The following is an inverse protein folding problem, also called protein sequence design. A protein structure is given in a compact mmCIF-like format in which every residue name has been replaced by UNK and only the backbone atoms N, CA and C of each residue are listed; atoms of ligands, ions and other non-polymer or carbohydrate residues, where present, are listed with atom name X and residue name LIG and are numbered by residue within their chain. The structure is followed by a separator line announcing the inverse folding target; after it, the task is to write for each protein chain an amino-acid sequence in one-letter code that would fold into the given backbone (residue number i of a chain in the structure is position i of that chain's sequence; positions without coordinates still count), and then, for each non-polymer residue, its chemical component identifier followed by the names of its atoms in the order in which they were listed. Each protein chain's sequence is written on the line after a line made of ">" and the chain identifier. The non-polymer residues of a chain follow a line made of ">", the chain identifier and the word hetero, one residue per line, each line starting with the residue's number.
data_IF_978908019567
#
_entry.id   IF_978908019567
#
_cell.length_a   1.000
_cell.length_b   1.000
_cell.length_c   1.000
_cell.angle_alpha   90.00
_cell.angle_beta   90.00
_cell.angle_gamma   90.00
#
_symmetry.space_group_name_H-M   'P 1'
#
loop_
_entity.id
_entity.type
_entity.pdbx_description
1 polymer ?
#
# COMPACT_ATOMS: atom_id res chain seq x y z
N UNK A 1 -3.86 40.68 -9.71
CA UNK A 1 -4.23 39.62 -10.84
C UNK A 1 -2.81 38.54 -10.00
N UNK A 2 -1.87 38.67 -8.85
CA UNK A 2 -0.71 37.67 -8.94
C UNK A 2 -1.27 36.54 -8.14
N UNK A 3 -2.39 37.17 -7.06
CA UNK A 3 -3.22 36.15 -6.27
C UNK A 3 -4.01 35.00 -6.80
N UNK A 4 -4.91 35.76 -7.62
CA UNK A 4 -5.86 34.70 -8.31
C UNK A 4 -5.04 33.89 -9.10
N UNK A 5 -3.81 34.05 -9.85
CA UNK A 5 -3.44 33.37 -10.77
C UNK A 5 -2.43 32.39 -9.70
N UNK A 6 -1.96 32.42 -8.95
CA UNK A 6 -1.62 31.34 -7.27
C UNK A 6 -2.42 30.74 -6.65
N UNK A 7 -3.82 31.22 -6.79
CA UNK A 7 -5.10 30.23 -6.34
C UNK A 7 -5.61 29.28 -7.49
N UNK A 8 -5.81 29.82 -8.87
CA UNK A 8 -6.09 28.97 -9.65
C UNK A 8 -4.84 27.81 -10.29
N UNK A 9 -3.29 28.34 -9.71
CA UNK A 9 -2.78 27.10 -10.05
C UNK A 9 -2.99 26.03 -9.30
N UNK A 10 -2.98 26.47 -8.12
CA UNK A 10 -2.80 25.65 -7.08
C UNK A 10 -4.20 24.10 -6.85
N UNK A 11 -5.48 25.10 -7.56
CA UNK A 11 -6.50 24.34 -7.66
C UNK A 11 -6.53 23.40 -8.91
N UNK A 12 -5.33 23.85 -9.83
CA UNK A 12 -4.90 23.14 -10.95
C UNK A 12 -4.71 21.80 -10.63
N UNK A 13 -3.43 21.92 -9.37
CA UNK A 13 -1.98 20.82 -9.25
C UNK A 13 -3.17 20.16 -8.18
N UNK A 14 -4.22 20.54 -7.05
CA UNK A 14 -5.34 19.91 -6.90
C UNK A 14 -5.60 18.80 -7.32
N UNK A 15 -6.46 19.15 -8.61
CA UNK A 15 -7.32 18.56 -9.27
C UNK A 15 -6.61 17.64 -10.27
N UNK A 16 -5.26 18.16 -10.76
CA UNK A 16 -4.49 16.81 -11.57
C UNK A 16 -3.79 15.51 -10.77
N UNK A 17 -3.72 15.76 -9.51
CA UNK A 17 -2.91 14.66 -8.39
C UNK A 17 -4.26 14.46 -8.55
N UNK A 18 -5.85 14.66 -7.71
CA UNK A 18 -7.05 14.08 -8.04
C UNK A 18 -7.31 12.52 -8.88
N UNK A 19 -6.91 13.75 -10.41
CA UNK A 19 -7.49 12.61 -11.43
C UNK A 19 -6.15 11.70 -11.47
N UNK A 20 -4.97 11.98 -11.19
CA UNK A 20 -3.98 11.26 -11.22
C UNK A 20 -4.04 9.58 -10.07
N UNK A 21 -4.89 10.45 -8.98
CA UNK A 21 -5.46 9.19 -7.94
C UNK A 21 -6.04 8.47 -8.74
N UNK A 22 -7.36 8.30 -9.54
CA UNK A 22 -8.17 7.77 -10.11
C UNK A 22 -7.54 7.05 -11.19
N UNK A 23 -6.43 6.58 -11.47
CA UNK A 23 -5.84 6.27 -12.66
C UNK A 23 -5.18 5.31 -12.05
N UNK A 24 -4.36 4.98 -10.64
CA UNK A 24 -3.29 4.65 -10.50
C UNK A 24 -3.48 3.08 -10.24
N UNK A 25 -4.38 2.37 -10.30
CA UNK A 25 -4.54 1.25 -10.02
C UNK A 25 -5.28 0.39 -11.22
N UNK A 26 -4.37 -0.66 -11.67
CA UNK A 26 -4.65 -1.61 -12.96
C UNK A 26 -5.37 -2.50 -12.16
N UNK A 27 -5.70 -2.99 -10.93
CA UNK A 27 -6.82 -3.78 -10.20
C UNK A 27 -6.93 -3.82 -8.71
N UNK A 28 -8.26 -3.14 -8.79
CA UNK A 28 -8.30 -3.60 -6.71
C UNK A 28 -9.07 -4.97 -6.69
N UNK A 29 -8.39 -5.34 -5.83
CA UNK A 29 -9.02 -6.62 -5.67
C UNK A 29 -10.18 -6.48 -4.11
N UNK A 30 -10.98 -7.50 -4.01
CA UNK A 30 -12.30 -7.82 -2.72
C UNK A 30 -11.57 -7.22 -1.32
N UNK A 31 -12.70 -6.49 -1.00
CA UNK A 31 -12.68 -5.94 0.24
C UNK A 31 -12.26 -7.22 1.64
N UNK A 32 -11.91 -6.80 2.35
CA UNK A 32 -12.32 -7.71 3.44
C UNK A 32 -11.45 -8.94 3.60
N UNK A 33 -10.58 -9.51 2.89
CA UNK A 33 -9.62 -10.84 2.40
C UNK A 33 -8.27 -10.44 3.39
N UNK A 34 -8.06 -9.65 3.29
CA UNK A 34 -6.67 -9.27 4.14
C UNK A 34 -7.36 -8.71 5.35
N UNK A 35 -7.90 -7.61 5.09
CA UNK A 35 -7.76 -6.67 6.43
C UNK A 35 -9.07 -5.81 6.63
N UNK A 36 -9.47 -5.58 7.54
CA UNK A 36 -11.38 -5.01 7.58
C UNK A 36 -10.99 -3.55 6.99
N UNK A 37 -12.02 -3.42 6.29
CA UNK A 37 -12.20 -2.48 5.18
C UNK A 37 -10.75 -1.91 4.03
N UNK A 38 -10.25 -3.29 3.89
CA UNK A 38 -8.76 -2.92 2.95
C UNK A 38 -9.02 -3.59 1.90
N UNK A 39 -9.04 -3.37 0.62
CA UNK A 39 -8.81 -4.10 -0.66
C UNK A 39 -6.85 -3.81 -1.08
N UNK A 40 -6.93 -4.97 -1.27
CA UNK A 40 -5.41 -5.32 -1.74
C UNK A 40 -5.46 -4.48 -3.66
N UNK A 41 -4.68 -3.91 -4.01
CA UNK A 41 -4.80 -3.15 -5.40
C UNK A 41 -3.08 -3.19 -5.99
N UNK A 42 -3.21 -3.13 -6.86
CA UNK A 42 -2.14 -3.65 -7.80
C UNK A 42 -1.99 -2.34 -9.17
N UNK A 43 -1.11 -1.48 -9.05
CA UNK A 43 -0.55 -0.85 -9.61
C UNK A 43 -0.28 -0.75 -11.41
N UNK A 44 -0.08 0.34 -11.75
CA UNK A 44 0.20 0.28 -13.25
C UNK A 44 1.47 -0.74 -13.62
N UNK A 45 2.15 -0.19 -12.85
CA UNK A 45 3.71 -0.50 -12.97
C UNK A 45 3.85 -2.48 -12.34
N UNK A 46 2.81 -2.79 -12.09
CA UNK A 46 3.12 -4.40 -11.14
C UNK A 46 2.98 -4.51 -9.52
N UNK A 47 3.34 -3.44 -8.91
CA UNK A 47 3.22 -3.57 -7.72
C UNK A 47 2.11 -3.28 -6.68
N UNK A 48 1.89 -3.87 -5.63
CA UNK A 48 0.81 -4.10 -4.74
C UNK A 48 0.90 -3.31 -3.25
N UNK A 49 -0.29 -2.82 -2.65
CA UNK A 49 -0.30 -2.01 -1.62
C UNK A 49 -1.76 -2.30 -1.45
N UNK A 50 -2.61 -1.37 -0.18
CA UNK A 50 -3.70 -1.47 -0.32
C UNK A 50 -4.12 -0.32 -0.04
N UNK A 51 -5.77 0.32 -0.08
CA UNK A 51 -6.54 1.05 0.19
C UNK A 51 -7.66 0.91 1.13
N UNK A 52 -8.13 1.85 1.22
CA UNK A 52 -9.30 2.12 2.48
C UNK A 52 -10.50 1.74 1.59
N UNK A 53 -12.01 2.04 2.62
CA UNK A 53 -13.40 1.95 1.14
C UNK A 53 -13.23 3.34 0.67
N UNK A 54 -12.50 4.47 1.57
CA UNK A 54 -12.88 5.64 0.76
C UNK A 54 -11.85 5.71 -0.54
N UNK A 55 -10.86 4.61 -1.12
CA UNK A 55 -9.77 4.09 -1.87
C UNK A 55 -8.73 4.90 -1.55
N UNK A 56 -8.78 5.57 -0.36
CA UNK A 56 -7.22 6.53 0.21
C UNK A 56 -6.36 4.97 0.27
N UNK A 57 -4.97 5.84 0.16
CA UNK A 57 -4.31 4.63 0.08
C UNK A 57 -3.74 4.77 1.99
N UNK A 58 -3.82 3.00 1.89
CA UNK A 58 -3.06 3.03 3.34
C UNK A 58 -1.81 2.21 3.53
N UNK A 59 -1.50 1.35 2.48
CA UNK A 59 -0.39 1.22 1.98
C UNK A 59 0.07 1.22 0.65
N UNK A 60 1.50 2.07 0.50
CA UNK A 60 1.91 2.16 -1.36
C UNK A 60 1.87 1.24 -2.04
N UNK A 61 1.62 1.21 -3.11
CA UNK A 61 1.70 0.53 -4.43
C UNK A 61 3.59 0.04 -4.41
N UNK A 62 4.62 -0.36 -3.61
CA UNK A 62 5.70 -0.33 -4.03
C UNK A 62 6.36 -1.69 -3.84
N UNK A 63 5.35 -2.97 -3.35
CA UNK A 63 5.67 -4.24 -3.11
C UNK A 63 5.92 -5.22 -4.36
N UNK A 64 6.62 -5.94 -4.67
CA UNK A 64 6.22 -7.05 -5.62
C UNK A 64 4.86 -8.11 -4.77
N UNK A 65 4.96 -8.14 -3.53
CA UNK A 65 4.14 -9.13 -2.88
C UNK A 65 3.91 -8.61 -1.56
N UNK A 66 2.58 -8.81 -1.12
CA UNK A 66 2.08 -8.60 -0.10
C UNK A 66 1.27 -10.13 0.74
N UNK A 67 1.69 -10.80 1.62
CA UNK A 67 1.15 -11.88 2.54
C UNK A 67 0.53 -11.31 3.01
N UNK A 68 -0.94 -12.61 3.12
CA UNK A 68 -2.16 -12.24 4.55
C UNK A 68 -1.90 -11.68 5.59
N UNK A 69 -2.29 -11.62 6.81
CA UNK A 69 -2.02 -11.64 7.88
C UNK A 69 -2.45 -13.00 8.46
N UNK A 70 -1.70 -13.61 8.77
CA UNK A 70 -1.86 -15.10 9.08
C UNK A 70 -0.96 -15.09 10.76
N UNK A 71 -1.51 -16.32 11.72
CA UNK A 71 -0.79 -16.82 12.94
C UNK A 71 0.53 -16.93 12.87
N UNK A 72 1.12 -17.38 11.93
CA UNK A 72 2.40 -17.98 11.30
C UNK A 72 3.35 -16.61 11.66
N UNK A 73 2.85 -15.24 11.14
CA UNK A 73 3.84 -14.18 11.70
C UNK A 73 3.00 -13.15 12.70
N UNK A 74 2.20 -13.74 13.33
CA UNK A 74 1.43 -13.23 14.67
C UNK A 74 0.21 -12.21 13.91
N UNK A 75 0.33 -11.02 14.30
CA UNK A 75 -0.02 -9.61 13.46
C UNK A 75 0.06 -9.29 12.70
N UNK A 76 1.12 -9.35 12.10
CA UNK A 76 1.98 -8.87 10.46
C UNK A 76 1.64 -9.50 9.41
N UNK A 77 2.15 -8.72 8.49
CA UNK A 77 1.78 -9.53 6.78
C UNK A 77 3.36 -9.58 6.28
N UNK A 78 3.61 -10.34 5.69
CA UNK A 78 5.25 -10.35 5.12
C UNK A 78 5.07 -9.65 3.97
N UNK A 79 5.72 -8.64 3.54
CA UNK A 79 5.89 -8.12 2.38
C UNK A 79 7.40 -8.28 1.61
N UNK A 80 7.20 -8.48 0.40
CA UNK A 80 8.43 -8.81 -0.75
C UNK A 80 9.08 -7.45 -1.55
N UNK A 81 9.81 -6.64 -1.49
CA UNK A 81 10.00 -5.47 -2.50
C UNK A 81 10.48 -6.12 -3.78
N UNK A 82 10.51 -4.60 -4.34
CA UNK A 82 11.07 -5.60 -5.85
C UNK A 82 12.07 -5.63 -6.34
N UNK A 83 13.47 -5.87 -5.24
CA UNK A 83 14.76 -6.15 -5.20
C UNK A 83 14.99 -7.87 -4.71
N UNK A 84 13.64 -7.45 -4.02
CA UNK A 84 13.36 -9.42 -3.40
C UNK A 84 13.59 -9.78 -2.25
N UNK A 85 13.57 -8.68 -1.64
CA UNK A 85 13.94 -8.79 0.04
C UNK A 85 12.69 -8.51 0.89
N UNK A 86 12.19 -9.59 1.84
CA UNK A 86 11.50 -9.53 2.79
C UNK A 86 11.73 -8.72 3.96
N UNK A 87 10.61 -7.88 4.31
CA UNK A 87 9.96 -6.94 5.42
C UNK A 87 8.71 -7.74 6.45
N UNK A 88 7.83 -6.39 6.98
CA UNK A 88 7.44 -6.56 7.89
C UNK A 88 6.21 -5.59 7.88
N UNK A 89 4.72 -5.46 7.62
CA UNK A 89 3.82 -4.45 7.89
C UNK A 89 3.02 -5.05 8.78
N UNK A 90 2.33 -4.15 9.59
CA UNK A 90 1.57 -4.12 10.78
C UNK A 90 0.00 -4.08 10.27
N UNK A 91 -1.04 -4.33 11.11
CA UNK A 91 -2.72 -4.20 10.55
C UNK A 91 -3.07 -2.84 10.78
N UNK A 92 -1.95 -1.80 10.56
CA UNK A 92 -2.40 -0.41 10.14
C UNK A 92 -1.49 0.36 9.00
N UNK A 93 -0.77 -0.42 8.50
CA UNK A 93 -0.12 -0.57 7.57
C UNK A 93 1.27 -0.12 7.20
N UNK A 94 1.66 -0.04 8.86
CA UNK A 94 2.81 0.41 9.41
C UNK A 94 4.04 -0.25 8.77
N UNK A 95 5.17 -0.23 8.51
CA UNK A 95 6.16 -0.96 8.35
C UNK A 95 6.99 -1.02 9.81
N UNK A 96 6.72 -2.39 10.53
CA UNK A 96 7.57 -2.67 11.54
C UNK A 96 9.19 -3.39 10.98
N UNK A 97 9.70 -3.85 9.85
CA UNK A 97 10.50 -4.41 9.52
C UNK A 97 10.62 -4.21 7.99
N UNK A 98 11.96 -3.16 8.09
CA UNK A 98 12.01 -2.79 6.41
C UNK A 98 12.53 -4.37 5.50
N UNK A 99 11.97 -3.89 4.41
CA UNK A 99 12.31 -4.96 3.25
C UNK A 99 13.96 -5.60 2.72
N UNK A 100 14.46 -5.53 4.26
CA UNK A 100 16.09 -5.89 3.61
C UNK A 100 16.43 -7.07 4.31
N UNK A 101 15.41 -8.17 4.38
CA UNK A 101 16.38 -9.08 4.61
C UNK A 101 16.06 -10.44 3.63
N UNK A 102 16.76 -11.20 3.21
CA UNK A 102 16.98 -11.89 2.26
C UNK A 102 15.98 -13.76 2.52
N UNK A 103 15.57 -13.49 4.11
CA UNK A 103 13.91 -14.54 4.39
C UNK A 103 13.71 -13.75 5.84
N UNK A 104 12.39 -14.17 6.19
CA UNK A 104 12.09 -14.17 7.53
C UNK A 104 11.38 -15.30 7.95
N UNK A 105 11.63 -15.75 8.54
CA UNK A 105 11.31 -17.10 9.27
C UNK A 105 9.73 -16.65 9.55
N UNK A 106 9.05 -18.08 10.24
CA UNK A 106 7.50 -18.02 11.15
C UNK A 106 7.95 -18.12 12.04
N UNK A 107 6.93 -16.98 13.07
CA UNK A 107 7.05 -17.18 14.80
C UNK A 107 6.32 -18.55 14.61
N UNK A 108 7.17 -19.39 15.93
CA UNK A 108 6.74 -20.47 16.65
C UNK A 108 6.69 -20.12 17.78
N UNK A 109 5.63 -19.66 18.87
CA UNK A 109 5.56 -19.84 20.01
C UNK A 109 5.93 -20.99 20.70
N UNK A 110 6.91 -20.63 21.54
CA UNK A 110 7.66 -21.93 22.21
C UNK A 110 6.51 -21.92 24.15
#
# INVERSE_FOLDING_TARGET
>A
MKLTKQILTLILIGISTLCFAQNMYKKVYKYDVYNKDWALVKDITGSYGFIDRDGKEVVQTIYAKIGKFTENFGKYALVKDIAGYYGLIDRNGKIVVEPIYAKIGKFTEN
#
